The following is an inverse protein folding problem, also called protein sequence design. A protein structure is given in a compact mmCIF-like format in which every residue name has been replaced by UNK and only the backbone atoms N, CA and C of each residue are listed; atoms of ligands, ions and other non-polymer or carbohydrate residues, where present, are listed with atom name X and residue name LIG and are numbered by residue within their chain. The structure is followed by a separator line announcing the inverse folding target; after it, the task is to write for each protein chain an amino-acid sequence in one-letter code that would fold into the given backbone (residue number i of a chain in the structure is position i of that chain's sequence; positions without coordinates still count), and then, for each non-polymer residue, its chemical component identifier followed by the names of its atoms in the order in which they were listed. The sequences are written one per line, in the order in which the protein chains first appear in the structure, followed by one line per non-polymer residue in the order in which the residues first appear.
data_IF_609893574609
#
_entry.id   IF_609893574609
#
_cell.length_a   1.000
_cell.length_b   1.000
_cell.length_c   1.000
_cell.angle_alpha   90.00
_cell.angle_beta   90.00
_cell.angle_gamma   90.00
#
_symmetry.space_group_name_H-M   'P 1'
#
loop_
_entity.id
_entity.type
_entity.pdbx_description
1 polymer ?
#
# COMPACT_ATOMS: atom_id res chain seq x y z
N UNK A 1 7.53 -2.48 -19.17
CA UNK A 1 7.90 -2.41 -18.36
C UNK A 1 6.37 -3.35 -17.33
N UNK A 2 5.07 -3.06 -17.85
CA UNK A 2 3.68 -2.92 -17.29
C UNK A 2 3.65 -4.44 -17.10
N UNK A 3 3.66 -5.51 -17.83
CA UNK A 3 3.49 -6.90 -18.29
C UNK A 3 5.05 -7.31 -16.88
N UNK A 4 5.89 -6.86 -16.67
CA UNK A 4 6.47 -7.25 -15.30
C UNK A 4 5.74 -7.00 -14.36
N UNK A 5 5.60 -5.64 -13.65
CA UNK A 5 4.85 -5.50 -12.95
C UNK A 5 3.27 -6.27 -12.21
N UNK A 6 2.90 -6.67 -13.68
CA UNK A 6 1.51 -7.55 -13.23
C UNK A 6 2.05 -8.69 -12.58
N UNK A 7 3.17 -9.04 -13.56
CA UNK A 7 4.02 -10.79 -13.00
C UNK A 7 4.48 -10.41 -11.58
N UNK A 8 4.95 -9.60 -11.17
CA UNK A 8 5.52 -9.38 -10.05
C UNK A 8 4.44 -9.14 -8.89
N UNK A 9 3.31 -8.75 -9.06
CA UNK A 9 1.98 -8.30 -8.41
C UNK A 9 1.82 -10.04 -8.43
N UNK A 10 1.32 -10.44 -9.03
CA UNK A 10 1.10 -12.02 -9.02
C UNK A 10 2.04 -12.75 -7.96
N UNK A 11 3.61 -13.11 -8.36
CA UNK A 11 4.65 -13.10 -7.19
C UNK A 11 4.48 -13.45 -6.25
N UNK A 12 4.46 -11.54 -5.41
CA UNK A 12 3.96 -11.60 -4.40
C UNK A 12 2.99 -11.79 -3.67
N UNK A 13 1.72 -12.41 -4.57
CA UNK A 13 0.83 -12.61 -3.97
C UNK A 13 0.36 -12.25 -2.57
N UNK A 14 0.52 -11.07 -2.06
CA UNK A 14 -0.07 -10.41 -0.88
C UNK A 14 0.99 -11.25 0.08
N UNK A 15 2.46 -11.37 -0.19
CA UNK A 15 3.18 -12.22 0.73
C UNK A 15 3.63 -10.71 1.73
N UNK A 16 4.46 -9.97 1.33
CA UNK A 16 4.81 -8.70 2.31
C UNK A 16 3.92 -8.11 3.34
N UNK A 17 2.43 -8.42 3.41
CA UNK A 17 1.73 -7.70 4.47
C UNK A 17 1.08 -9.46 5.31
N UNK A 18 1.30 -10.19 4.35
CA UNK A 18 1.00 -11.21 5.44
C UNK A 18 2.28 -11.95 6.41
N UNK A 19 3.42 -11.80 5.62
CA UNK A 19 4.85 -11.99 6.14
C UNK A 19 5.00 -10.63 7.76
N UNK A 20 4.94 -9.59 7.05
CA UNK A 20 4.76 -8.60 8.30
C UNK A 20 4.26 -8.86 10.03
N UNK A 21 3.01 -9.74 9.57
CA UNK A 21 1.57 -9.88 10.80
C UNK A 21 2.19 -11.34 11.07
N UNK A 22 2.85 -12.27 10.72
CA UNK A 22 3.32 -13.33 11.14
C UNK A 22 4.65 -13.81 11.71
N UNK A 23 5.70 -12.80 11.10
CA UNK A 23 7.05 -12.26 11.81
C UNK A 23 7.09 -12.14 12.92
N UNK A 24 5.99 -10.24 13.26
CA UNK A 24 5.69 -9.97 14.34
C UNK A 24 4.80 -10.71 15.37
N UNK A 25 4.42 -11.57 14.94
CA UNK A 25 3.45 -12.42 16.29
C UNK A 25 4.85 -13.33 17.24
N UNK A 26 5.65 -13.81 16.17
CA UNK A 26 6.79 -14.76 16.97
C UNK A 26 8.01 -13.95 16.99
N UNK A 27 8.50 -12.95 16.80
CA UNK A 27 9.55 -11.98 16.73
C UNK A 27 10.23 -12.10 17.80
N UNK A 28 9.48 -12.77 19.59
CA UNK A 28 10.26 -12.87 20.73
C UNK A 28 10.69 -14.31 20.71
N UNK A 29 10.34 -15.39 19.59
CA UNK A 29 11.13 -16.55 19.56
C UNK A 29 11.67 -16.72 18.58
N UNK A 30 13.01 -17.10 18.98
CA UNK A 30 13.79 -17.11 17.60
C UNK A 30 13.42 -18.36 16.31
N UNK A 31 13.56 -19.17 17.17
CA UNK A 31 12.91 -20.71 16.26
C UNK A 31 11.66 -20.49 15.13
N UNK A 32 10.68 -20.29 15.78
CA UNK A 32 9.52 -19.86 15.04
C UNK A 32 9.66 -18.60 14.29
N UNK A 33 10.20 -17.60 14.74
CA UNK A 33 10.74 -16.88 13.96
C UNK A 33 11.54 -17.10 12.50
N UNK A 34 12.45 -18.00 12.82
CA UNK A 34 13.58 -18.91 11.91
C UNK A 34 12.74 -19.52 10.76
N UNK A 35 11.52 -20.62 11.40
CA UNK A 35 10.91 -21.25 10.33
C UNK A 35 9.69 -20.62 9.59
N UNK A 36 8.98 -19.80 10.36
CA UNK A 36 8.37 -18.71 9.72
C UNK A 36 8.30 -17.84 8.15
N UNK A 37 9.92 -17.57 8.71
CA UNK A 37 10.65 -16.88 7.53
C UNK A 37 10.88 -17.55 6.31
N UNK A 38 11.62 -19.16 6.69
CA UNK A 38 12.23 -19.77 6.15
C UNK A 38 11.18 -20.53 4.70
N UNK A 39 10.41 -20.64 5.68
CA UNK A 39 8.97 -21.45 5.09
C UNK A 39 7.77 -20.24 4.13
N UNK A 40 8.03 -18.77 4.41
CA UNK A 40 7.27 -17.69 3.33
C UNK A 40 8.51 -17.10 2.34
N UNK A 41 9.70 -17.84 2.70
CA UNK A 41 10.81 -17.11 2.04
C UNK A 41 10.86 -18.42 0.30
N UNK A 42 10.66 -19.77 1.67
CA UNK A 42 10.27 -21.25 0.12
C UNK A 42 9.23 -20.82 -0.68
N UNK A 43 7.88 -20.59 0.11
CA UNK A 43 6.88 -20.31 -0.78
C UNK A 43 7.01 -18.99 -1.58
N UNK A 44 7.78 -17.86 -1.74
CA UNK A 44 8.27 -16.80 -2.07
C UNK A 44 9.13 -17.33 -3.36
N UNK A 45 9.80 -18.07 -2.85
CA UNK A 45 10.91 -18.73 -4.38
C UNK A 45 10.09 -19.57 -5.29
N UNK A 46 9.25 -20.43 -4.79
CA UNK A 46 8.15 -21.32 -5.73
C UNK A 46 7.27 -20.23 -6.82
N UNK A 47 6.72 -18.59 -6.07
CA UNK A 47 5.77 -18.31 -7.11
C UNK A 47 7.08 -17.42 -7.73
N UNK A 48 8.21 -16.90 -7.39
CA UNK A 48 8.77 -16.37 -8.77
C UNK A 48 9.32 -17.35 -9.40
N UNK A 49 9.50 -18.41 -9.29
CA UNK A 49 9.69 -19.55 -10.44
C UNK A 49 8.57 -19.33 -11.06
N UNK A 50 7.44 -19.65 -10.92
CA UNK A 50 6.49 -20.05 -11.41
C UNK A 50 6.27 -18.29 -12.19
N UNK A 51 6.67 -17.49 -11.73
CA UNK A 51 6.66 -16.15 -12.67
C UNK A 51 8.11 -15.82 -13.45
N UNK A 52 8.70 -16.65 -13.28
CA UNK A 52 9.93 -16.58 -14.86
C UNK A 52 9.47 -17.82 -15.89
N UNK A 53 8.58 -18.93 -15.44
CA UNK A 53 7.96 -19.69 -16.73
C UNK A 53 6.69 -18.40 -17.37
N UNK A 54 6.08 -18.01 -16.79
CA UNK A 54 5.33 -16.84 -17.62
C UNK A 54 6.17 -15.69 -18.50
N UNK A 55 7.17 -15.67 -17.98
CA UNK A 55 8.68 -14.57 -17.84
C UNK A 55 8.68 -14.83 -19.52
N UNK A 56 9.54 -16.88 -19.48
CA UNK A 56 10.09 -17.58 -20.73
C UNK A 56 8.58 -17.57 -21.78
N UNK A 57 7.26 -17.86 -21.51
CA UNK A 57 6.34 -18.23 -22.39
C UNK A 57 6.27 -16.54 -23.27
N UNK A 58 6.33 -15.68 -22.20
CA UNK A 58 6.49 -14.09 -23.17
C UNK A 58 6.93 -14.05 -23.95
N UNK A 59 8.25 -14.31 -23.83
CA UNK A 59 9.19 -13.93 -24.52
C UNK A 59 9.49 -14.64 -26.19
N UNK A 60 8.99 -16.18 -26.03
CA UNK A 60 8.53 -16.81 -27.11
C UNK A 60 6.91 -16.31 -27.69
N UNK A 61 6.29 -15.89 -27.06
CA UNK A 61 4.66 -15.82 -27.55
C UNK A 61 4.34 -13.91 -28.26
N UNK A 62 5.16 -13.30 -27.41
CA UNK A 62 4.61 -11.42 -27.53
C UNK A 62 5.44 -11.31 -28.30
N UNK A 63 5.39 -10.66 -29.74
CA UNK A 63 6.46 -9.82 -30.86
C UNK A 63 6.59 -8.91 -30.19
N UNK A 64 5.88 -8.04 -29.88
CA UNK A 64 6.15 -6.94 -29.15
C UNK A 64 7.12 -7.12 -27.86
N UNK A 65 7.89 -7.75 -27.37
CA UNK A 65 8.63 -8.21 -26.46
C UNK A 65 9.80 -8.91 -27.13
N UNK A 66 9.49 -9.65 -28.37
CA UNK A 66 10.47 -10.31 -28.93
C UNK A 66 11.74 -8.79 -29.96
N UNK A 67 10.94 -7.62 -30.19
CA UNK A 67 11.73 -6.81 -30.22
C UNK A 67 12.74 -5.99 -29.34
N UNK A 68 13.00 -6.49 -27.85
CA UNK A 68 13.61 -5.89 -27.29
C UNK A 68 14.04 -6.53 -26.07
N UNK A 69 14.15 -7.97 -26.24
CA UNK A 69 14.41 -8.99 -25.54
C UNK A 69 15.59 -8.47 -24.25
N UNK A 70 16.35 -8.05 -24.85
CA UNK A 70 17.59 -7.76 -23.70
C UNK A 70 16.83 -6.89 -22.39
N UNK A 71 15.97 -5.68 -22.52
CA UNK A 71 15.83 -4.87 -21.94
C UNK A 71 13.89 -6.08 -20.71
N UNK A 72 13.32 -6.72 -21.66
CA UNK A 72 12.53 -7.15 -21.23
C UNK A 72 13.28 -8.21 -19.75
N UNK A 73 14.54 -8.50 -20.61
CA UNK A 73 14.74 -9.57 -19.38
C UNK A 73 15.62 -8.89 -18.28
N UNK A 74 16.55 -7.74 -18.55
CA UNK A 74 16.88 -6.97 -17.71
C UNK A 74 15.78 -6.51 -16.32
N UNK A 75 14.54 -5.98 -17.10
CA UNK A 75 13.52 -5.63 -16.20
C UNK A 75 13.04 -6.78 -15.62
N UNK A 76 12.95 -7.74 -15.86
CA UNK A 76 12.39 -9.12 -15.35
C UNK A 76 13.05 -9.66 -14.07
N UNK A 77 14.38 -9.24 -14.28
CA UNK A 77 15.55 -9.19 -12.75
C UNK A 77 14.86 -8.74 -11.61
N UNK A 78 14.05 -7.66 -11.69
CA UNK A 78 12.98 -6.75 -10.54
C UNK A 78 12.15 -8.00 -10.34
N UNK A 79 11.67 -8.97 -10.48
CA UNK A 79 10.90 -10.28 -9.58
C UNK A 79 11.61 -10.87 -9.09
N UNK A 80 12.88 -11.40 -9.36
CA UNK A 80 13.78 -12.03 -8.77
C UNK A 80 14.39 -11.23 -7.36
N UNK A 81 14.66 -10.06 -7.37
CA UNK A 81 15.17 -9.14 -6.60
C UNK A 81 14.05 -9.07 -5.48
N UNK A 82 12.78 -8.42 -5.98
CA UNK A 82 11.56 -8.53 -4.81
C UNK A 82 11.11 -9.48 -4.22
N UNK A 83 11.29 -11.04 -4.58
CA UNK A 83 11.22 -12.30 -3.94
C UNK A 83 12.46 -12.41 -2.33
N UNK A 84 13.62 -11.82 -3.09
CA UNK A 84 14.79 -12.22 -1.67
C UNK A 84 14.56 -10.91 -0.93
N UNK A 85 13.97 -9.51 -1.10
CA UNK A 85 13.95 -8.36 -0.79
C UNK A 85 13.82 -8.69 0.77
N UNK A 86 13.00 -8.89 1.45
CA UNK A 86 12.71 -9.90 2.56
C UNK A 86 12.83 -8.01 3.36
N UNK A 87 11.92 -7.35 2.88
CA UNK A 87 11.57 -5.70 3.66
C UNK A 87 10.52 -6.17 4.74
N UNK A 88 9.89 -7.44 4.76
CA UNK A 88 9.06 -7.70 5.62
C UNK A 88 9.28 -8.10 6.57
N UNK A 89 10.51 -8.56 6.94
CA UNK A 89 10.87 -9.34 7.79
C UNK A 89 11.43 -8.31 8.67
N UNK A 90 12.26 -7.02 8.24
CA UNK A 90 12.68 -6.03 9.22
C UNK A 90 11.58 -5.37 9.49
N UNK A 91 10.68 -5.15 9.03
CA UNK A 91 9.37 -4.57 9.45
C UNK A 91 8.53 -5.11 10.76
N UNK A 92 8.53 -6.46 10.24
CA UNK A 92 8.11 -7.47 11.36
C UNK A 92 8.91 -7.78 12.58
N UNK A 93 9.96 -6.98 12.63
CA UNK A 93 10.85 -7.19 13.88
C UNK A 93 11.14 -5.92 14.45
N UNK A 94 10.47 -4.62 13.86
CA UNK A 94 10.37 -3.51 13.40
C UNK A 94 11.64 -2.66 13.86
N UNK A 95 12.98 -3.28 13.07
CA UNK A 95 14.01 -2.31 12.61
C UNK A 95 13.54 -1.32 11.16
N UNK A 96 12.79 -0.51 11.81
CA UNK A 96 12.78 0.63 10.66
C UNK A 96 13.61 1.44 10.61
N UNK A 97 14.32 1.76 12.05
CA UNK A 97 15.98 2.35 11.19
C UNK A 97 16.60 1.44 10.29
N UNK A 98 16.82 0.60 10.52
CA UNK A 98 17.72 0.25 9.22
C UNK A 98 17.11 0.40 7.50
N UNK A 99 15.39 -0.23 7.58
CA UNK A 99 14.81 0.07 5.98
C UNK A 99 14.72 1.48 5.95
N UNK A 100 14.81 2.38 6.95
CA UNK A 100 14.85 4.02 6.70
C UNK A 100 16.30 4.44 6.04
N UNK A 101 17.12 3.96 6.21
CA UNK A 101 18.61 4.17 6.51
C UNK A 101 19.04 3.64 4.79
N UNK A 102 18.43 2.72 4.94
CA UNK A 102 19.11 1.62 4.16
C UNK A 102 17.97 2.39 2.55
N UNK A 103 17.13 2.55 2.86
CA UNK A 103 15.97 3.09 1.62
C UNK A 103 16.74 4.21 1.04
N UNK A 104 16.96 5.53 2.18
CA UNK A 104 17.26 6.78 1.63
C UNK A 104 18.75 6.40 0.64
N UNK A 105 19.55 5.83 1.52
CA UNK A 105 21.23 5.37 0.62
C UNK A 105 21.14 4.79 -0.64
N UNK A 106 19.93 3.59 -0.95
CA UNK A 106 20.17 3.22 -2.08
C UNK A 106 19.46 4.18 -3.21
N UNK A 107 17.90 4.75 -2.52
CA UNK A 107 17.55 5.91 -3.73
C UNK A 107 18.53 7.04 -4.02
N UNK A 108 19.51 7.71 -3.05
CA UNK A 108 20.46 8.48 -3.46
C UNK A 108 21.76 7.93 -4.21
N UNK A 109 22.12 6.75 -3.80
CA UNK A 109 22.58 6.10 -5.21
C UNK A 109 22.19 5.80 -6.31
N UNK A 110 20.70 5.70 -6.41
CA UNK A 110 20.26 4.99 -7.62
C UNK A 110 19.80 6.75 -8.15
N UNK A 111 19.94 7.51 -7.92
CA UNK A 111 19.37 9.04 -8.49
C UNK A 111 21.04 9.80 -9.11
N UNK A 112 21.98 9.50 -8.09
CA UNK A 112 23.13 9.69 -8.72
C UNK A 112 23.79 8.88 -10.22
N UNK A 113 23.63 7.55 -10.14
CA UNK A 113 23.92 6.80 -11.13
C UNK A 113 22.73 7.47 -12.45
N UNK A 114 21.25 7.13 -12.44
CA UNK A 114 20.85 7.96 -13.35
C UNK A 114 21.62 9.19 -14.15
N UNK A 115 21.77 10.17 -13.29
CA UNK A 115 21.93 11.20 -14.04
C UNK A 115 23.63 11.11 -14.52
N UNK A 116 24.08 10.00 -13.93
CA UNK A 116 25.47 9.83 -14.50
C UNK A 116 25.45 9.14 -15.54
N UNK A 117 24.52 7.92 -15.89
CA UNK A 117 24.69 6.71 -17.17
C UNK A 117 23.77 7.06 -18.12
N UNK A 118 22.27 8.00 -17.67
CA UNK A 118 21.60 8.26 -18.67
C UNK A 118 21.78 9.97 -18.90
N UNK A 119 22.26 9.85 -20.35
CA UNK A 119 22.51 11.07 -20.88
C UNK A 119 21.77 11.58 -22.48
N UNK A 120 21.33 10.28 -23.04
CA UNK A 120 20.33 10.12 -24.44
C UNK A 120 19.52 9.59 -24.06
N UNK A 121 18.33 9.66 -25.38
CA UNK A 121 17.29 8.79 -25.41
C UNK A 121 17.41 7.08 -26.06
N UNK A 122 18.96 7.13 -26.71
CA UNK A 122 19.49 6.13 -26.62
C UNK A 122 20.11 5.43 -25.70
N UNK A 123 20.09 5.81 -24.26
CA UNK A 123 20.42 4.69 -23.03
C UNK A 123 19.50 4.14 -22.29
N UNK A 124 18.29 4.00 -23.06
CA UNK A 124 17.17 2.91 -23.15
C UNK A 124 17.58 1.91 -21.28
N UNK A 125 18.71 0.66 -22.06
CA UNK A 125 19.36 -0.32 -21.42
C UNK A 125 19.67 0.31 -19.89
N UNK A 126 20.84 1.71 -19.62
CA UNK A 126 20.81 2.19 -18.83
C UNK A 126 19.82 2.95 -17.56
N UNK A 127 18.76 3.08 -18.33
CA UNK A 127 17.58 3.78 -17.57
C UNK A 127 16.97 2.20 -16.89
N UNK A 128 16.73 1.58 -17.87
CA UNK A 128 16.17 0.01 -17.37
C UNK A 128 17.16 -0.81 -16.10
N UNK A 129 18.52 -0.64 -16.32
CA UNK A 129 19.49 -0.95 -14.99
C UNK A 129 18.77 0.04 -13.88
N UNK A 130 18.87 1.55 -14.24
CA UNK A 130 18.72 2.26 -12.97
C UNK A 130 17.71 1.98 -12.56
N UNK A 131 16.42 1.76 -12.64
CA UNK A 131 14.85 1.10 -12.67
C UNK A 131 15.24 -0.65 -11.78
N UNK A 132 15.99 -1.15 -12.06
CA UNK A 132 16.18 -2.44 -11.17
C UNK A 132 17.40 -2.52 -10.24
N UNK A 133 17.97 -1.10 -10.47
CA UNK A 133 19.47 -1.25 -9.74
C UNK A 133 18.97 -0.64 -7.94
N UNK A 134 17.87 0.21 -8.17
CA UNK A 134 16.73 0.62 -7.41
C UNK A 134 15.96 -0.04 -6.44
N UNK A 135 15.63 -1.19 -6.99
CA UNK A 135 14.88 -2.12 -6.31
C UNK A 135 16.20 -3.42 -5.59
N UNK A 136 16.96 -3.32 -6.52
CA UNK A 136 18.16 -4.54 -6.30
C UNK A 136 18.95 -4.21 -4.98
N UNK A 137 19.81 -2.91 -4.93
CA UNK A 137 20.81 -2.49 -4.45
C UNK A 137 20.10 -2.58 -2.52
N UNK A 138 18.65 -2.14 -2.81
CA UNK A 138 18.21 -2.33 -1.31
C UNK A 138 17.65 -3.78 -0.88
N UNK A 139 17.46 -4.70 -1.67
CA UNK A 139 16.89 -6.28 -1.60
C UNK A 139 18.34 -7.15 -1.54
N UNK A 140 19.75 -6.82 -1.88
CA UNK A 140 20.57 -7.83 -1.66
C UNK A 140 20.76 -7.73 -0.28
N UNK A 141 21.12 -6.46 0.06
CA UNK A 141 21.30 -6.17 1.51
C UNK A 141 20.77 -6.70 2.65
N UNK A 142 19.58 -6.52 2.94
CA UNK A 142 18.46 -7.29 2.99
C UNK A 142 18.59 -8.80 3.55
N UNK A 143 18.74 -9.37 2.10
CA UNK A 143 19.29 -11.20 2.05
C UNK A 143 20.06 -10.93 3.16
N UNK A 144 21.48 -10.75 2.94
CA UNK A 144 22.57 -10.65 3.56
C UNK A 144 22.28 -10.56 4.94
N UNK A 145 21.94 -9.53 5.43
CA UNK A 145 21.98 -9.44 6.56
C UNK A 145 20.68 -10.26 7.44
N UNK A 146 19.79 -10.82 6.72
CA UNK A 146 19.22 -11.47 7.13
C UNK A 146 19.55 -12.88 7.87
N UNK A 147 20.47 -13.32 7.16
CA UNK A 147 21.73 -14.75 7.56
C UNK A 147 21.73 -14.44 9.07
N UNK A 148 22.22 -13.03 9.72
CA UNK A 148 22.12 -12.68 10.84
C UNK A 148 21.03 -13.29 12.15
N UNK A 149 20.19 -13.58 11.24
CA UNK A 149 18.93 -13.87 12.00
C UNK A 149 18.37 -14.93 12.09
N UNK A 150 18.80 -15.55 11.11
CA UNK A 150 18.62 -17.04 10.96
C UNK A 150 19.40 -17.86 11.54
N UNK A 151 18.88 -18.86 12.52
CA UNK A 151 19.33 -19.72 13.23
C UNK A 151 19.31 -21.05 12.70
N UNK A 152 20.21 -21.68 11.74
CA UNK A 152 19.97 -22.35 10.88
C UNK A 152 20.15 -23.83 11.69
N UNK A 153 20.79 -23.93 12.73
CA UNK A 153 20.79 -25.21 13.71
C UNK A 153 19.21 -25.68 13.99
N UNK A 154 18.11 -24.76 14.53
CA UNK A 154 17.27 -24.95 14.80
C UNK A 154 15.74 -25.21 13.81
N UNK A 155 16.48 -25.48 12.73
CA UNK A 155 15.46 -25.57 11.30
C UNK A 155 15.51 -26.95 11.22
N UNK A 156 14.29 -28.02 11.41
CA UNK A 156 14.12 -29.15 10.71
C UNK A 156 13.63 -29.19 9.47
N UNK A 157 14.07 -29.17 8.49
CA UNK A 157 14.26 -29.31 6.60
C UNK A 157 12.55 -30.26 6.34
N UNK A 158 12.59 -30.56 7.11
CA UNK A 158 11.16 -31.94 7.10
C UNK A 158 9.97 -31.33 7.59
N UNK A 159 9.96 -30.86 8.25
CA UNK A 159 9.06 -30.14 9.78
C UNK A 159 8.52 -28.55 8.60
N UNK A 160 9.15 -28.16 7.66
CA UNK A 160 8.59 -26.77 7.05
C UNK A 160 7.18 -26.98 6.49
N UNK A 161 6.31 -26.19 6.52
CA UNK A 161 4.69 -26.11 5.27
C UNK A 161 5.13 -25.18 4.89
N UNK A 162 5.89 -24.77 3.98
CA UNK A 162 5.57 -23.21 3.11
C UNK A 162 4.17 -22.96 2.66
N UNK A 163 3.48 -23.87 1.83
CA UNK A 163 2.42 -23.89 1.20
C UNK A 163 1.04 -23.59 2.18
N UNK A 164 1.37 -23.97 3.71
CA UNK A 164 0.35 -23.41 4.55
C UNK A 164 0.11 -21.80 4.75
N UNK A 165 1.40 -21.07 4.15
CA UNK A 165 0.96 -19.82 4.16
C UNK A 165 0.44 -19.67 2.43
N UNK A 166 -0.02 -20.27 1.50
CA UNK A 166 -0.92 -19.87 0.47
C UNK A 166 -2.25 -19.16 0.44
N UNK A 167 -2.67 -20.08 1.41
CA UNK A 167 -4.21 -19.81 1.53
C UNK A 167 -4.20 -18.23 2.48
N UNK A 168 -3.70 -17.98 3.63
CA UNK A 168 -3.63 -16.58 3.94
C UNK A 168 -3.02 -15.67 3.09
N UNK A 169 -2.15 -15.96 2.47
CA UNK A 169 -1.69 -14.93 1.39
C UNK A 169 -2.38 -14.17 0.11
N UNK A 170 -3.07 -15.80 -0.65
CA UNK A 170 -4.58 -15.39 -1.50
C UNK A 170 -5.12 -14.71 -0.90
N UNK A 171 -5.72 -14.50 0.58
CA UNK A 171 -6.83 -13.54 0.73
C UNK A 171 -6.39 -12.13 1.06
N UNK A 172 -5.13 -12.33 1.07
CA UNK A 172 -4.60 -10.67 1.39
C UNK A 172 -4.48 -10.11 -0.06
N UNK A 173 -3.70 -11.35 -1.11
CA UNK A 173 -4.02 -10.91 -2.41
C UNK A 173 -5.17 -10.40 -3.23
N UNK A 174 -5.98 -11.02 -2.61
CA UNK A 174 -7.48 -10.53 -3.28
C UNK A 174 -8.28 -9.46 -3.09
N UNK A 175 -7.94 -9.01 -1.55
CA UNK A 175 -7.62 -7.44 -1.17
C UNK A 175 -7.16 -6.61 -1.43
N UNK A 176 -5.62 -6.68 -2.41
CA UNK A 176 -5.02 -5.54 -2.31
C UNK A 176 -5.39 -5.63 -3.98
N UNK A 177 -6.08 -6.40 -4.66
CA UNK A 177 -6.09 -6.48 -6.12
C UNK A 177 -7.69 -6.11 -5.78
N UNK A 178 -8.66 -5.80 -4.98
CA UNK A 178 -9.84 -5.27 -4.73
C UNK A 178 -9.79 -3.82 -4.58
N UNK A 179 -8.49 -3.48 -3.68
CA UNK A 179 -7.95 -2.19 -3.66
C UNK A 179 -7.47 -1.63 -4.69
N UNK A 180 -7.02 -2.47 -5.64
CA UNK A 180 -6.31 -1.56 -6.80
C UNK A 180 -7.19 -1.49 -7.92
N UNK A 181 -8.18 -2.41 -8.18
CA UNK A 181 -9.31 -1.80 -9.06
C UNK A 181 -9.73 -0.73 -8.89
N UNK A 182 -10.67 -1.05 -6.83
CA UNK A 182 -11.47 -0.03 -6.57
C UNK A 182 -10.67 1.70 -7.32
N UNK A 183 -9.35 1.58 -6.77
CA UNK A 183 -8.93 3.12 -6.88
C UNK A 183 -8.23 3.74 -8.49
N UNK A 184 -8.43 2.64 -9.04
CA UNK A 184 -8.02 2.48 -10.67
C UNK A 184 -9.31 2.72 -11.30
N UNK A 185 -10.83 2.27 -10.94
CA UNK A 185 -11.61 2.05 -12.05
C UNK A 185 -12.34 3.44 -12.02
N UNK A 186 -12.29 4.45 -11.12
CA UNK A 186 -12.54 5.79 -11.39
C UNK A 186 -12.30 6.38 -11.90
N UNK A 187 -10.70 6.53 -12.52
CA UNK A 187 -10.10 6.72 -13.86
C UNK A 187 -10.46 5.94 -15.11
N UNK A 188 -10.97 4.79 -14.98
CA UNK A 188 -11.20 4.12 -15.64
C UNK A 188 -12.68 4.56 -16.19
N UNK A 189 -13.54 4.49 -15.27
CA UNK A 189 -15.05 5.04 -15.45
C UNK A 189 -15.33 6.34 -16.17
N UNK A 190 -14.57 7.34 -15.78
CA UNK A 190 -14.66 8.88 -16.22
C UNK A 190 -14.07 8.62 -17.63
N UNK A 191 -12.99 7.84 -17.95
CA UNK A 191 -11.88 8.08 -19.31
C UNK A 191 -13.16 7.32 -19.99
N UNK A 192 -14.12 6.20 -19.90
CA UNK A 192 -15.14 5.65 -20.54
C UNK A 192 -16.46 6.58 -20.98
N UNK A 193 -16.65 7.27 -19.95
CA UNK A 193 -18.01 7.78 -19.98
C UNK A 193 -17.55 9.38 -19.94
N UNK A 194 -16.65 10.30 -20.29
CA UNK A 194 -16.24 11.55 -20.26
C UNK A 194 -15.35 11.35 -21.36
N UNK A 195 -14.22 11.93 -20.90
CA UNK A 195 -12.96 12.44 -21.81
C UNK A 195 -11.55 12.20 -21.24
N UNK A 196 -10.52 12.30 -21.92
CA UNK A 196 -9.06 12.32 -20.88
C UNK A 196 -8.89 13.51 -20.20
N UNK A 197 -9.54 14.71 -20.79
CA UNK A 197 -9.69 15.91 -19.72
C UNK A 197 -9.90 15.85 -18.65
N UNK A 198 -10.85 15.40 -18.43
CA UNK A 198 -11.80 14.86 -16.90
C UNK A 198 -10.86 13.98 -15.97
N UNK A 199 -10.41 13.17 -16.91
CA UNK A 199 -9.17 12.16 -16.12
C UNK A 199 -8.53 13.09 -15.35
N UNK A 200 -7.52 13.57 -16.83
CA UNK A 200 -6.67 15.03 -16.01
C UNK A 200 -6.90 15.41 -14.82
N UNK A 201 -8.28 16.20 -14.86
CA UNK A 201 -8.49 17.17 -13.58
C UNK A 201 -8.90 15.83 -12.23
N UNK A 202 -9.02 14.79 -12.30
CA UNK A 202 -9.60 14.07 -11.27
C UNK A 202 -7.85 13.11 -11.43
N UNK A 203 -6.97 12.80 -12.01
CA UNK A 203 -5.74 12.36 -11.52
C UNK A 203 -5.19 13.42 -10.77
N UNK A 204 -5.15 15.00 -11.21
CA UNK A 204 -4.24 15.87 -10.64
C UNK A 204 -4.75 16.14 -9.11
N UNK A 205 -6.39 16.12 -8.59
CA UNK A 205 -6.67 16.31 -7.45
C UNK A 205 -6.39 14.98 -6.55
N UNK A 206 -6.11 13.59 -7.19
CA UNK A 206 -6.34 12.57 -6.18
C UNK A 206 -4.50 12.30 -6.21
N UNK A 207 -3.76 13.05 -7.04
CA UNK A 207 -2.15 12.73 -6.72
C UNK A 207 -2.08 13.67 -5.32
N UNK A 208 -2.99 15.06 -5.25
CA UNK A 208 -2.37 15.80 -3.97
C UNK A 208 -2.80 14.88 -2.79
N UNK A 209 -4.09 14.34 -2.99
CA UNK A 209 -4.52 13.43 -1.93
C UNK A 209 -4.04 12.65 -1.46
N UNK A 210 -3.06 11.59 -2.26
CA UNK A 210 -1.93 10.80 -1.80
C UNK A 210 -1.05 10.45 -1.36
N UNK A 211 -0.53 12.29 -1.83
CA UNK A 211 0.55 12.81 -1.08
C UNK A 211 0.11 13.00 0.06
N UNK A 212 -0.79 13.43 0.70
CA UNK A 212 -1.40 14.12 1.92
C UNK A 212 -1.39 13.20 2.89
N UNK A 213 -1.70 11.89 2.41
CA UNK A 213 -2.57 10.54 2.91
C UNK A 213 -1.03 9.57 2.94
N UNK A 214 -0.08 10.09 2.93
CA UNK A 214 1.14 9.07 2.45
C UNK A 214 1.71 9.57 4.26
N UNK A 215 1.19 10.59 5.10
CA UNK A 215 1.73 11.07 6.26
C UNK A 215 0.76 10.04 7.32
N UNK A 216 -0.54 9.89 7.03
CA UNK A 216 -1.22 9.11 7.18
C UNK A 216 -0.76 7.01 7.63
N UNK A 217 -0.48 6.98 6.29
CA UNK A 217 -0.58 5.18 6.08
C UNK A 217 1.11 5.14 6.74
N UNK A 218 1.68 5.83 6.78
CA UNK A 218 3.55 5.69 7.30
C UNK A 218 3.33 5.21 8.71
N UNK A 219 1.81 5.92 9.51
CA UNK A 219 1.88 5.63 10.93
C UNK A 219 1.11 4.26 10.83
N UNK A 220 0.65 3.76 10.14
CA UNK A 220 -0.15 2.30 10.40
C UNK A 220 1.07 0.94 9.74
N UNK A 221 1.79 1.67 8.95
CA UNK A 221 2.87 0.55 8.78
C UNK A 221 4.02 0.37 9.98
N UNK A 222 4.02 1.13 11.03
CA UNK A 222 4.46 0.85 12.40
C UNK A 222 3.97 0.04 13.27
N UNK A 223 2.34 0.89 13.28
CA UNK A 223 1.38 0.18 14.14
C UNK A 223 1.35 -1.48 14.17
N UNK A 224 1.60 -1.63 13.31
CA UNK A 224 0.58 -2.79 12.65
C UNK A 224 1.08 -4.26 13.23
N UNK A 225 2.71 -4.14 12.99
CA UNK A 225 4.10 -5.06 13.62
C UNK A 225 3.48 -5.05 15.03
N UNK A 226 3.51 -3.73 15.70
CA UNK A 226 3.18 -3.83 17.40
C UNK A 226 2.12 -4.39 17.86
N UNK A 227 0.99 -4.20 17.09
CA UNK A 227 -0.52 -4.43 17.57
C UNK A 227 -0.38 -6.14 17.12
N UNK A 228 0.51 -6.72 16.14
CA UNK A 228 -0.17 -8.18 15.71
C UNK A 228 0.92 -8.73 16.96
N UNK A 229 1.63 -8.17 17.62
CA UNK A 229 2.80 -9.05 18.56
C UNK A 229 2.18 -8.44 19.78
N UNK A 230 1.71 -7.62 20.29
CA UNK A 230 0.99 -7.63 21.97
C UNK A 230 -0.62 -8.54 21.61
N UNK A 231 -1.28 -8.69 20.51
CA UNK A 231 -2.45 -9.93 20.25
C UNK A 231 -1.57 -10.84 20.36
N UNK A 232 -0.27 -11.17 19.63
CA UNK A 232 -0.17 -13.02 19.96
C UNK A 232 0.60 -13.04 21.43
N UNK A 233 1.41 -12.10 22.14
CA UNK A 233 1.22 -12.28 23.56
C UNK A 233 0.15 -12.01 24.62
N UNK A 234 -0.96 -12.12 24.11
CA UNK A 234 -2.55 -11.85 24.96
C UNK A 234 -2.36 -10.38 25.69
N UNK A 235 -1.74 -9.33 25.45
CA UNK A 235 -1.51 -8.44 25.91
C UNK A 235 -2.65 -7.40 25.55
N UNK A 236 -3.75 -7.28 25.81
CA UNK A 236 -4.84 -6.80 25.19
C UNK A 236 -5.11 -5.49 25.91
N UNK A 237 -5.05 -5.39 27.06
CA UNK A 237 -5.01 -3.82 27.53
C UNK A 237 -4.08 -2.93 26.78
N UNK A 238 -2.83 -3.36 26.88
CA UNK A 238 -1.65 -2.81 26.44
C UNK A 238 -2.04 -2.34 24.77
N UNK A 239 -2.45 -3.48 23.78
CA UNK A 239 -3.17 -3.53 22.46
C UNK A 239 -4.30 -1.85 22.65
N UNK A 240 -5.43 -2.54 23.53
CA UNK A 240 -6.22 -1.05 23.19
C UNK A 240 -5.88 0.21 23.27
N UNK A 241 -5.17 0.83 24.40
CA UNK A 241 -4.38 1.69 24.75
C UNK A 241 -3.26 2.02 23.20
N UNK A 242 -2.59 1.22 23.23
CA UNK A 242 -2.13 1.71 21.70
C UNK A 242 -2.68 2.29 20.43
N UNK A 243 -3.91 1.06 20.17
CA UNK A 243 -5.04 1.89 19.19
C UNK A 243 -5.85 3.16 19.35
N UNK A 244 -6.21 3.04 20.47
CA UNK A 244 -6.42 4.64 20.59
C UNK A 244 -6.00 5.98 20.74
N UNK A 245 -4.62 5.52 21.23
CA UNK A 245 -3.70 6.63 20.73
C UNK A 245 -3.47 6.75 19.34
N UNK A 246 -3.56 5.53 18.59
CA UNK A 246 -3.25 6.08 16.95
C UNK A 246 -4.54 6.58 16.39
N UNK A 247 -5.36 6.21 17.07
CA UNK A 247 -6.85 6.95 16.54
C UNK A 247 -6.89 8.24 16.68
N UNK A 248 -6.50 8.56 18.03
CA UNK A 248 -6.16 9.94 18.54
C UNK A 248 -5.62 10.98 17.64
N UNK A 249 -3.88 10.45 17.76
CA UNK A 249 -3.40 10.84 16.35
C UNK A 249 -3.54 10.57 15.03
N UNK A 250 -3.82 9.55 14.70
CA UNK A 250 -4.72 10.32 13.01
C UNK A 250 -5.75 11.19 12.79
N UNK A 251 -6.52 10.68 13.83
CA UNK A 251 -7.54 12.45 14.17
C UNK A 251 -7.37 13.70 14.44
N UNK A 252 -5.82 13.47 14.95
CA UNK A 252 -5.09 15.18 15.26
C UNK A 252 -4.22 15.28 14.12
N UNK A 253 -4.01 14.19 13.30
CA UNK A 253 -3.16 14.83 11.92
C UNK A 253 -4.19 15.08 10.78
N UNK A 254 -5.14 14.05 10.68
CA UNK A 254 -6.07 14.22 9.49
C UNK A 254 -6.93 15.49 9.39
N UNK A 255 -7.83 15.76 10.47
CA UNK A 255 -8.33 16.69 10.44
C UNK A 255 -7.70 17.93 9.95
N UNK A 256 -6.99 18.40 10.72
CA UNK A 256 -6.03 20.05 10.02
C UNK A 256 -5.52 19.73 8.68
N UNK A 257 -5.40 18.59 7.78
CA UNK A 257 -4.73 17.71 6.71
C UNK A 257 -5.77 18.28 5.79
N UNK A 258 -7.11 17.70 6.01
CA UNK A 258 -8.00 17.85 5.57
C UNK A 258 -8.84 18.94 5.12
N UNK A 259 -9.02 19.61 6.22
CA UNK A 259 -9.60 21.22 6.27
C UNK A 259 -8.54 22.14 5.49
N UNK A 260 -6.94 21.92 5.72
CA UNK A 260 -5.97 22.68 4.69
C UNK A 260 -5.93 22.06 3.61
N UNK A 261 -6.54 21.06 3.39
CA UNK A 261 -6.32 21.02 2.01
C UNK A 261 -7.21 21.78 1.31
N UNK A 262 -8.70 21.52 1.82
CA UNK A 262 -10.02 22.41 1.45
C UNK A 262 -9.68 23.38 0.96
N UNK A 263 -8.78 24.54 1.71
CA UNK A 263 -8.85 26.08 1.39
C UNK A 263 -7.82 26.06 0.63
N UNK A 264 -6.15 25.20 0.45
CA UNK A 264 -5.33 25.67 0.47
C UNK A 264 -5.54 25.08 -1.31
N UNK A 265 -6.10 24.15 -1.78
CA UNK A 265 -6.80 23.62 -2.49
C UNK A 265 -6.59 24.28 -4.19
N UNK A 266 -6.71 25.90 -3.86
CA UNK A 266 -6.70 26.99 -5.56
C UNK A 266 -5.24 27.11 -5.53
N UNK A 267 -4.90 27.04 -4.40
CA UNK A 267 -3.20 27.14 -4.47
C UNK A 267 -2.13 26.24 -5.15
N UNK A 268 -2.69 24.97 -4.80
CA UNK A 268 -1.78 23.55 -4.74
C UNK A 268 -1.95 23.29 -6.15
N UNK A 269 -3.07 22.99 -6.47
CA UNK A 269 -3.84 22.90 -7.94
C UNK A 269 -2.94 23.70 -8.54
N UNK A 270 -3.12 25.24 -9.04
CA UNK A 270 -2.68 26.09 -9.69
C UNK A 270 -0.80 26.47 -9.83
N UNK A 271 -0.67 26.07 -8.34
CA UNK A 271 1.39 25.71 -8.53
C UNK A 271 1.65 24.82 -9.20
N UNK A 272 1.12 23.48 -8.95
CA UNK A 272 1.73 22.32 -9.43
C UNK A 272 0.59 21.68 -10.71
N UNK A 273 0.23 22.18 -11.39
CA UNK A 273 -0.73 21.54 -12.40
C UNK A 273 -0.84 22.51 -13.32
N UNK A 274 -0.81 24.36 -12.78
CA UNK A 274 -1.12 25.46 -13.86
C UNK A 274 -2.42 25.65 -14.05
N UNK A 275 -2.29 26.97 -14.57
CA UNK A 275 -3.45 27.47 -14.92
C UNK A 275 -5.14 26.48 -15.50
N UNK A 276 -4.35 26.02 -16.47
CA UNK A 276 -5.39 25.31 -17.15
C UNK A 276 -6.22 23.73 -16.60
N UNK A 277 -5.93 23.44 -14.97
CA UNK A 277 -5.84 22.39 -14.24
C UNK A 277 -7.40 23.29 -13.41
N UNK A 278 -7.44 24.39 -12.94
CA UNK A 278 -8.50 25.20 -12.40
C UNK A 278 -9.35 24.19 -12.51
N UNK A 279 -10.42 23.52 -13.29
CA UNK A 279 -11.70 23.03 -12.86
C UNK A 279 -11.38 21.70 -11.54
N UNK A 280 -9.66 21.28 -11.61
CA UNK A 280 -9.60 20.34 -10.50
C UNK A 280 -9.73 21.01 -9.06
N UNK A 281 -9.70 22.33 -8.77
CA UNK A 281 -10.03 22.39 -7.61
C UNK A 281 -11.03 22.01 -6.57
N UNK A 282 -12.23 21.90 -7.54
CA UNK A 282 -13.28 21.76 -6.49
C UNK A 282 -13.38 20.07 -6.16
N UNK A 283 -12.94 19.82 -6.99
CA UNK A 283 -12.55 17.93 -7.23
C UNK A 283 -11.23 17.43 -5.86
N UNK A 284 -10.49 18.60 -5.96
CA UNK A 284 -9.38 18.47 -5.13
C UNK A 284 -10.05 18.63 -3.61
N UNK A 285 -10.93 19.76 -3.33
CA UNK A 285 -12.35 20.25 -1.82
C UNK A 285 -12.53 18.47 -2.05
N UNK A 286 -13.33 17.94 -2.55
CA UNK A 286 -13.90 17.11 -2.66
C UNK A 286 -13.23 16.00 -1.94
N UNK A 287 -12.36 15.63 -2.92
CA UNK A 287 -11.73 13.84 -2.08
C UNK A 287 -10.64 14.49 -1.26
N UNK A 288 -10.82 15.71 -0.57
CA UNK A 288 -10.17 16.24 0.71
C UNK A 288 -10.89 15.48 1.97
N UNK A 289 -11.85 15.32 2.06
CA UNK A 289 -12.66 14.34 2.95
C UNK A 289 -12.41 13.15 3.00
N UNK A 290 -11.42 12.37 2.18
CA UNK A 290 -11.16 11.09 1.94
C UNK A 290 -9.81 10.48 2.97
N UNK A 291 -9.56 11.99 3.59
CA UNK A 291 -8.11 11.96 3.80
C UNK A 291 -8.79 11.43 5.90
N UNK A 292 -9.64 12.15 6.20
CA UNK A 292 -10.05 11.30 7.44
C UNK A 292 -11.03 10.08 7.64
N UNK A 293 -11.64 9.88 6.32
CA UNK A 293 -12.74 8.26 6.12
C UNK A 293 -11.10 7.13 5.93
N UNK A 294 -10.50 7.41 5.07
CA UNK A 294 -9.59 6.44 4.86
C UNK A 294 -8.53 6.30 6.46
N UNK A 295 -7.96 7.90 7.06
CA UNK A 295 -7.23 7.49 8.18
C UNK A 295 -8.23 6.59 9.25
N UNK A 296 -9.56 6.87 9.63
CA UNK A 296 -10.36 6.36 10.33
C UNK A 296 -10.77 4.50 10.03
N UNK A 297 -10.92 4.40 8.38
CA UNK A 297 -10.84 2.75 8.17
C UNK A 297 -9.35 2.20 7.94
N UNK A 298 -7.94 2.71 8.26
CA UNK A 298 -6.92 2.00 7.87
C UNK A 298 -6.78 1.78 9.40
N UNK A 299 -7.38 2.26 10.68
CA UNK A 299 -7.04 2.30 11.74
C UNK A 299 -7.78 1.08 12.10
N UNK A 300 -9.35 0.96 11.88
CA UNK A 300 -10.00 -0.03 12.26
C UNK A 300 -9.68 -1.63 11.40
N UNK A 301 -9.36 -1.12 9.89
CA UNK A 301 -8.86 -2.13 9.02
C UNK A 301 -7.44 -3.08 9.53
N UNK A 302 -6.55 -2.48 9.31
CA UNK A 302 -5.03 -2.76 8.96
C UNK A 302 -4.25 -2.97 10.56
N UNK A 303 -4.83 -1.92 11.27
CA UNK A 303 -3.90 -2.04 12.91
C UNK A 303 -4.66 -2.56 13.65
N UNK A 304 -6.58 -2.69 13.32
CA UNK A 304 -7.16 -4.00 14.62
C UNK A 304 -7.74 -5.01 13.91
N UNK A 305 -8.59 -5.07 12.80
CA UNK A 305 -9.01 -6.16 12.50
C UNK A 305 -8.02 -7.35 11.36
N UNK A 306 -7.37 -6.68 11.18
CA UNK A 306 -6.03 -7.36 10.24
C UNK A 306 -5.30 -7.86 11.27
N UNK A 307 -4.60 -7.36 12.14
CA UNK A 307 -3.72 -8.27 12.84
C UNK A 307 -4.42 -9.49 13.96
N UNK A 308 -6.17 -9.16 14.09
CA UNK A 308 -6.75 -9.96 14.90
C UNK A 308 -7.50 -11.27 14.11
N UNK A 309 -6.90 -11.39 12.54
CA UNK A 309 -7.17 -12.36 12.00
C UNK A 309 -8.28 -12.33 11.23
N UNK A 310 -8.96 -10.90 11.64
CA UNK A 310 -10.56 -10.82 10.66
C UNK A 310 -10.17 -9.98 9.62
N UNK A 311 -9.36 -10.58 8.84
CA UNK A 311 -9.29 -9.73 7.31
C UNK A 311 -10.48 -10.21 6.50
N UNK A 312 -11.39 -11.02 6.63
CA UNK A 312 -12.83 -10.99 5.58
C UNK A 312 -13.44 -9.87 5.68
N UNK A 313 -13.65 -9.14 7.07
CA UNK A 313 -14.11 -8.31 7.33
C UNK A 313 -14.00 -7.18 6.75
N UNK A 314 -12.57 -6.94 7.02
CA UNK A 314 -12.04 -5.61 5.82
C UNK A 314 -12.39 -5.81 4.19
N UNK A 315 -12.40 -7.15 3.83
CA UNK A 315 -12.58 -7.53 2.52
C UNK A 315 -14.03 -7.30 2.15
N UNK A 316 -14.90 -7.39 3.03
CA UNK A 316 -16.34 -7.33 2.76
C UNK A 316 -16.85 -5.90 2.93
N UNK A 317 -16.21 -5.08 3.88
CA UNK A 317 -16.55 -3.93 3.94
C UNK A 317 -15.59 -3.03 2.99
N UNK A 318 -15.00 -3.32 1.87
CA UNK A 318 -14.10 -2.77 1.20
C UNK A 318 -15.26 -3.09 -0.37
N UNK A 319 -14.70 -4.21 -0.57
CA UNK A 319 -16.31 -4.67 -1.76
C UNK A 319 -17.22 -4.01 -1.82
N UNK A 320 -18.24 -3.61 -0.35
CA UNK A 320 -19.35 -2.50 -0.02
C UNK A 320 -19.22 -1.51 -0.69
N UNK A 321 -18.01 -0.62 -0.40
CA UNK A 321 -17.18 0.46 -0.84
C UNK A 321 -17.16 0.68 -2.07
N UNK A 322 -16.56 -0.45 -2.41
CA UNK A 322 -16.47 -0.82 -4.54
C UNK A 322 -17.92 -0.84 -5.21
N UNK A 323 -18.96 -1.33 -4.35
CA UNK A 323 -19.89 -1.55 -5.17
C UNK A 323 -20.62 0.05 -5.48
N UNK A 324 -20.65 0.45 -4.15
CA UNK A 324 -20.92 2.19 -3.72
C UNK A 324 -20.73 2.81 -4.86
N UNK A 325 -19.20 3.22 -5.16
CA UNK A 325 -18.23 3.51 -6.21
C UNK A 325 -18.89 3.57 -7.41
N UNK A 326 -19.04 2.08 -7.81
CA UNK A 326 -19.79 1.85 -8.79
C UNK A 326 -20.62 2.03 -9.68
N UNK A 327 -21.62 2.19 -8.27
CA UNK A 327 -22.95 2.81 -8.65
C UNK A 327 -23.53 3.96 -8.55
N UNK A 328 -22.39 4.85 -7.96
CA UNK A 328 -22.34 6.32 -7.69
C UNK A 328 -21.36 6.88 -9.00
N UNK A 329 -20.82 6.22 -9.46
CA UNK A 329 -20.06 7.08 -10.76
C UNK A 329 -20.88 6.70 -11.94
N UNK A 330 -21.74 5.45 -12.27
CA UNK A 330 -22.61 5.50 -13.56
C UNK A 330 -23.48 6.75 -13.43
N UNK A 331 -24.34 6.68 -11.90
CA UNK A 331 -25.01 7.91 -11.85
C UNK A 331 -24.69 9.65 -12.06
N UNK A 332 -23.19 9.63 -11.47
CA UNK A 332 -22.92 10.58 -11.10
C UNK A 332 -22.04 11.26 -12.38
N UNK A 333 -21.22 10.52 -13.15
CA UNK A 333 -20.41 11.00 -14.11
C UNK A 333 -21.16 11.66 -15.08
N UNK A 334 -22.13 11.31 -15.45
CA UNK A 334 -22.81 11.75 -16.67
C UNK A 334 -22.88 13.30 -16.47
N UNK A 335 -23.98 13.75 -15.29
CA UNK A 335 -24.16 15.16 -14.88
C UNK A 335 -23.08 15.77 -14.27
N UNK A 336 -21.85 15.24 -13.64
CA UNK A 336 -21.46 16.47 -13.07
C UNK A 336 -19.67 15.85 -13.02
N UNK A 337 -19.31 14.70 -14.16
CA UNK A 337 -18.23 14.90 -14.82
C UNK A 337 -16.81 14.00 -14.03
N UNK A 338 -16.24 14.46 -13.64
CA UNK A 338 -14.66 14.28 -12.53
C UNK A 338 -15.20 14.44 -11.19
N UNK A 339 -16.21 16.07 -10.83
CA UNK A 339 -16.81 16.23 -9.77
C UNK A 339 -17.50 14.94 -9.37
N UNK A 340 -18.30 14.63 -9.76
CA UNK A 340 -19.03 13.42 -9.76
C UNK A 340 -18.31 12.60 -9.21
N UNK A 341 -17.39 11.73 -10.40
CA UNK A 341 -16.37 10.73 -9.82
C UNK A 341 -15.65 11.38 -8.38
N UNK A 342 -15.70 12.41 -7.89
CA UNK A 342 -14.71 12.76 -6.54
C UNK A 342 -15.92 12.47 -5.55
N UNK A 343 -17.30 13.32 -5.82
CA UNK A 343 -18.39 12.71 -5.07
C UNK A 343 -18.66 11.00 -4.60
N UNK A 344 -18.66 10.59 -5.85
CA UNK A 344 -18.93 8.65 -5.71
C UNK A 344 -17.32 8.45 -5.12
N UNK A 345 -16.31 8.70 -5.37
CA UNK A 345 -15.46 8.53 -4.01
C UNK A 345 -15.30 8.36 -2.44
N UNK A 346 -15.63 9.70 -2.49
CA UNK A 346 -15.84 10.22 -1.67
C UNK A 346 -16.53 9.51 -0.24
N UNK A 347 -18.03 8.99 -1.29
CA UNK A 347 -19.25 8.30 -0.57
C UNK A 347 -18.70 7.09 -0.52
N UNK A 348 -17.90 5.97 -1.55
CA UNK A 348 -17.41 4.98 -1.50
C UNK A 348 -16.54 4.66 0.40
N UNK A 349 -15.80 5.81 0.43
CA UNK A 349 -14.73 6.14 1.56
C UNK A 349 -15.67 5.50 3.30
N UNK A 350 -16.57 7.09 3.28
CA UNK A 350 -17.50 6.67 3.81
C UNK A 350 -18.69 5.88 4.47
N UNK A 351 -19.01 4.57 3.22
CA UNK A 351 -19.87 3.49 2.99
C UNK A 351 -18.73 2.27 3.61
N UNK A 352 -17.52 2.29 3.45
CA UNK A 352 -16.17 1.17 3.87
C UNK A 352 -16.28 1.79 5.31
N UNK A 353 -15.92 3.26 5.75
CA UNK A 353 -15.74 3.39 7.48
C UNK A 353 -16.87 2.60 8.12
N UNK A 354 -17.70 3.32 7.51
CA UNK A 354 -19.42 3.15 8.34
C UNK A 354 -19.82 1.75 8.20
N UNK A 355 -19.38 0.92 7.30
CA UNK A 355 -19.60 -0.68 7.73
C UNK A 355 -18.32 -1.41 8.18
N UNK A 356 -17.50 -0.91 8.21
CA UNK A 356 -16.62 -1.26 9.13
C UNK A 356 -16.42 -1.08 10.86
N UNK A 357 -17.01 -0.34 11.03
CA UNK A 357 -17.47 0.61 12.14
C UNK A 357 -18.85 -0.52 12.76
N UNK A 358 -20.06 -0.68 11.70
CA UNK A 358 -20.98 -1.60 11.93
C UNK A 358 -20.79 -2.88 11.92
N UNK A 359 -19.88 -3.66 11.50
CA UNK A 359 -19.59 -5.50 11.30
C UNK A 359 -18.28 -5.39 12.68
N UNK A 360 -17.52 -4.15 12.34
CA UNK A 360 -16.25 -4.65 13.15
C UNK A 360 -16.57 -4.05 14.36
N UNK A 361 -17.83 -3.49 14.72
CA UNK A 361 -17.55 -2.92 16.16
C UNK A 361 -17.27 -3.66 17.65
N UNK A 362 -17.71 -5.12 17.28
CA UNK A 362 -17.57 -6.04 18.54
C UNK A 362 -16.07 -6.57 18.89
N UNK A 363 -15.20 -5.88 17.53
CA UNK A 363 -13.43 -6.02 17.67
C UNK A 363 -12.75 -5.06 17.71
N UNK A 364 -13.53 -3.91 17.62
CA UNK A 364 -12.94 -2.76 17.67
C UNK A 364 -13.02 -1.69 18.88
N UNK A 365 -12.00 -1.72 19.51
CA UNK A 365 -11.94 -1.35 20.79
C UNK A 365 -11.41 0.46 21.09
N UNK A 366 -12.32 0.82 20.24
CA UNK A 366 -12.09 2.34 20.33
C UNK A 366 -12.86 3.57 20.69
N UNK A 367 -12.57 4.53 21.15
CA UNK A 367 -13.63 5.23 21.53
C UNK A 367 -13.61 6.10 20.77
N UNK A 368 -14.73 6.42 19.90
CA UNK A 368 -14.79 7.25 18.68
C UNK A 368 -15.21 8.99 18.84
N UNK A 369 -15.82 8.97 20.55
CA UNK A 369 -16.31 10.23 20.58
C UNK A 369 -15.82 10.77 22.00
N UNK A 370 -14.47 11.28 22.43
CA UNK A 370 -14.13 11.82 23.31
C UNK A 370 -14.12 13.45 23.58
N UNK A 371 -14.46 14.09 24.66
CA UNK A 371 -14.25 15.57 24.53
C UNK A 371 -12.64 16.16 23.41
N UNK A 372 -12.18 15.55 23.95
CA UNK A 372 -10.79 16.15 23.14
C UNK A 372 -10.90 15.89 21.73
N UNK A 373 -11.45 15.47 20.98
CA UNK A 373 -11.64 15.28 19.58
C UNK A 373 -12.36 16.58 19.29
N UNK A 374 -13.30 17.37 20.19
CA UNK A 374 -13.81 18.82 19.86
C UNK A 374 -12.30 19.64 20.08
N UNK A 375 -11.49 19.70 20.54
CA UNK A 375 -10.25 20.47 20.26
C UNK A 375 -9.40 20.03 18.60
N UNK A 376 -9.42 19.16 18.27
CA UNK A 376 -9.13 18.66 17.04
C UNK A 376 -10.11 19.86 15.85
N UNK A 377 -11.35 19.60 16.28
CA UNK A 377 -12.39 20.39 15.39
C UNK A 377 -12.40 21.65 15.03
N UNK A 378 -12.06 22.12 16.37
CA UNK A 378 -12.32 23.69 17.04
C UNK A 378 -11.11 23.94 16.02
N UNK A 379 -9.68 23.65 16.65
CA UNK A 379 -8.19 23.85 16.06
C UNK A 379 -8.00 23.98 14.21
N UNK A 380 -9.03 22.95 13.70
CA UNK A 380 -9.26 22.48 12.21
C UNK A 380 -9.82 23.97 11.17
N UNK A 381 -10.90 23.99 12.00
CA UNK A 381 -11.78 25.19 12.03
C UNK A 381 -10.78 26.26 12.13
N UNK A 382 -10.40 26.29 13.26
CA UNK A 382 -9.73 28.31 13.26
C UNK A 382 -8.52 28.20 12.15
N UNK A 383 -8.03 27.43 11.30
CA UNK A 383 -6.66 27.32 10.23
C UNK A 383 -7.62 27.61 9.36
N UNK A 384 -8.99 27.46 8.86
CA UNK A 384 -9.69 27.96 7.77
C UNK A 384 -10.50 29.16 7.64
#
# INVERSE_FOLDING_TARGET
QSIISYISLFTCLGIPMYAIREVAKVRDNPEKMTRITVEILLLHAFLTLLGYMAVAVICLTVTKVQTDIPLFLLLSATIFFTAIGCEWFYQGIEDFKYVAIRGMVVKTISVILLFLLVKSKEDILWYGAYSVLGVLGGNIFNFVRLRKYLHKDMIEFRALHPFSHLKPAIHIFAFNVIVSIYLQLNNVLLGFMKDAEAVGYFTAATKILVITMSLSSSLGAVIMPRTSNLIAENKMDEFKVLIQKSYDFILALAMPLTVGLIFTSPSVILLLSGESFAPAILTSQIVALNILMVGISGVMGLQVLYPMGRINIVILCTFIGAVVNVVLNVLLIPVYGHNGTAVAYMLAEVAVTVSMFIIGRRHIPIQFFKKEHLHYVLGSVCMG
#
